data_IF_891811052577
#
_entry.id   IF_891811052577
#
_cell.length_a   1.000
_cell.length_b   1.000
_cell.length_c   1.000
_cell.angle_alpha   90.00
_cell.angle_beta   90.00
_cell.angle_gamma   90.00
#
_symmetry.space_group_name_H-M   'P 1'
#
loop_
_entity.id
_entity.type
_entity.pdbx_description
1 polymer ?
#
# COMPACT_ATOMS: atom_id res chain seq x y z
N UNK A 1 4.04 10.77 24.82
CA UNK A 1 3.88 9.81 24.69
C UNK A 1 3.62 9.52 23.61
N UNK A 2 3.87 8.95 23.11
CA UNK A 2 3.63 8.27 22.89
C UNK A 2 2.96 8.35 22.02
N UNK A 3 3.02 8.72 21.25
CA UNK A 3 2.40 8.60 20.75
C UNK A 3 1.92 7.63 19.90
N UNK A 4 1.79 7.08 19.00
CA UNK A 4 1.58 6.70 18.95
C UNK A 4 2.15 5.08 19.09
N UNK A 5 1.25 4.52 19.55
CA UNK A 5 1.35 2.89 19.93
C UNK A 5 0.50 1.87 19.02
N UNK A 6 0.11 2.33 18.29
CA UNK A 6 -0.55 1.91 17.49
C UNK A 6 0.89 0.81 16.59
N UNK A 7 0.45 -0.58 16.15
CA UNK A 7 1.75 -1.72 15.64
C UNK A 7 0.84 -1.12 14.34
N UNK A 8 2.11 -1.19 13.57
CA UNK A 8 1.97 -1.49 11.87
C UNK A 8 1.87 -2.97 11.71
N UNK A 9 1.26 -3.14 10.89
CA UNK A 9 1.26 -4.91 10.41
C UNK A 9 1.42 -4.73 9.03
N UNK A 10 2.87 -5.92 9.02
CA UNK A 10 3.51 -5.62 7.29
C UNK A 10 3.23 -7.16 7.10
N UNK A 11 2.00 -7.03 5.97
CA UNK A 11 2.04 -8.66 5.26
C UNK A 11 2.50 -8.51 3.92
N UNK A 12 3.53 -9.58 3.92
CA UNK A 12 4.39 -10.07 2.32
C UNK A 12 2.95 -10.85 0.96
N UNK A 13 2.25 -10.03 0.38
CA UNK A 13 1.74 -10.52 -0.91
C UNK A 13 2.08 -11.71 -1.48
N UNK A 14 1.59 -13.01 -1.95
CA UNK A 14 2.16 -13.88 -2.63
C UNK A 14 2.79 -14.01 -4.07
N UNK A 15 3.08 -14.76 -4.50
CA UNK A 15 3.73 -14.67 -6.26
C UNK A 15 2.77 -14.42 -6.70
N UNK A 16 1.87 -15.03 -6.65
CA UNK A 16 0.09 -14.69 -7.97
C UNK A 16 -1.07 -14.56 -6.95
N UNK A 17 -1.04 -13.36 -7.68
CA UNK A 17 -2.74 -12.76 -6.82
C UNK A 17 -3.40 -12.78 -7.78
N UNK A 18 -4.32 -14.55 -7.72
CA UNK A 18 -5.31 -14.45 -8.63
C UNK A 18 -6.91 -14.68 -7.46
N UNK A 19 -7.54 -14.58 -7.72
CA UNK A 19 -9.02 -14.74 -7.32
C UNK A 19 -8.45 -15.56 -5.67
N UNK A 20 -8.17 -16.88 -6.21
CA UNK A 20 -8.30 -17.95 -4.83
C UNK A 20 -6.78 -17.13 -4.09
N UNK A 21 -6.37 -16.93 -4.34
CA UNK A 21 -5.08 -16.47 -3.39
C UNK A 21 -5.69 -15.27 -2.87
N UNK A 22 -5.89 -14.19 -3.52
CA UNK A 22 -6.83 -12.83 -3.12
C UNK A 22 -7.44 -13.12 -1.69
N UNK A 23 -8.67 -14.29 -2.03
CA UNK A 23 -9.56 -14.69 -1.04
C UNK A 23 -8.65 -15.64 0.01
N UNK A 24 -7.90 -15.85 0.21
CA UNK A 24 -7.03 -16.79 1.19
C UNK A 24 -6.29 -15.69 2.14
N UNK A 25 -5.80 -14.77 1.05
CA UNK A 25 -4.66 -13.29 1.95
C UNK A 25 -6.10 -12.45 2.67
N UNK A 26 -7.06 -11.86 1.73
CA UNK A 26 -8.04 -11.60 2.73
C UNK A 26 -8.26 -12.03 4.06
N UNK A 27 -8.85 -13.26 4.19
CA UNK A 27 -8.68 -14.22 5.45
C UNK A 27 -8.19 -13.92 5.99
N UNK A 28 -6.83 -13.93 5.79
CA UNK A 28 -5.56 -13.45 6.71
C UNK A 28 -5.45 -12.15 7.26
N UNK A 29 -5.62 -11.65 6.56
CA UNK A 29 -5.76 -10.03 6.60
C UNK A 29 -6.60 -9.57 7.57
N UNK A 30 -7.95 -10.04 7.35
CA UNK A 30 -9.43 -9.14 7.94
C UNK A 30 -9.48 -9.10 9.19
N UNK A 31 -8.73 -9.82 10.01
CA UNK A 31 -8.54 -9.51 11.72
C UNK A 31 -7.95 -8.03 12.15
N UNK A 32 -6.93 -7.75 10.92
CA UNK A 32 -6.06 -6.62 10.97
C UNK A 32 -6.88 -5.36 10.65
N UNK A 33 -7.86 -5.66 9.47
CA UNK A 33 -8.02 -4.77 8.79
C UNK A 33 -9.96 -4.19 9.96
N UNK A 34 -9.96 -5.00 11.06
CA UNK A 34 -11.18 -4.91 11.58
C UNK A 34 -10.60 -4.12 13.18
N UNK A 35 -9.52 -3.98 13.42
CA UNK A 35 -8.88 -3.22 14.26
C UNK A 35 -9.41 -1.66 14.35
N UNK A 36 -9.36 -0.70 15.44
CA UNK A 36 -9.44 0.15 15.23
C UNK A 36 -8.18 1.35 14.63
N UNK A 37 -8.41 2.22 13.69
CA UNK A 37 -7.42 2.68 13.10
C UNK A 37 -6.47 1.62 12.22
N UNK A 38 -6.62 0.95 11.68
CA UNK A 38 -5.65 -0.28 11.24
C UNK A 38 -4.39 0.27 10.69
N UNK A 39 -3.18 0.26 10.43
CA UNK A 39 -2.03 0.48 9.88
C UNK A 39 -1.54 -0.56 9.04
N UNK A 40 -1.72 -0.58 8.13
CA UNK A 40 -1.32 -1.58 7.41
C UNK A 40 -0.17 -1.49 5.98
N UNK A 41 0.44 -2.21 5.82
CA UNK A 41 1.82 -1.88 5.08
C UNK A 41 1.80 -3.41 4.45
N UNK A 42 1.47 -3.34 2.82
CA UNK A 42 1.31 -4.56 2.09
C UNK A 42 2.79 -4.51 0.97
N UNK A 43 3.44 -5.54 1.12
CA UNK A 43 5.25 -6.25 0.52
C UNK A 43 4.42 -6.50 -0.53
N UNK A 44 5.10 -5.90 -1.52
CA UNK A 44 4.66 -6.48 -3.23
C UNK A 44 5.30 -7.21 -3.97
N UNK A 45 7.16 -6.96 -2.79
CA UNK A 45 8.16 -7.70 -3.86
C UNK A 45 8.38 -9.00 -4.11
N UNK A 46 7.45 -9.93 -3.54
CA UNK A 46 7.86 -11.43 -4.62
C UNK A 46 6.35 -11.19 -5.49
N UNK A 47 5.12 -10.43 -6.17
CA UNK A 47 4.35 -10.71 -6.70
C UNK A 47 4.51 -10.59 -8.19
N UNK A 48 4.68 -11.62 -8.60
CA UNK A 48 5.04 -12.03 -9.93
C UNK A 48 3.52 -11.83 -10.71
N UNK A 49 2.58 -12.07 -10.46
CA UNK A 49 1.21 -11.90 -11.20
C UNK A 49 0.08 -11.47 -10.38
N UNK A 50 -0.35 -10.17 -11.01
CA UNK A 50 -1.43 -9.47 -10.00
C UNK A 50 -2.74 -9.69 -11.23
N UNK A 51 -3.69 -9.91 -11.12
CA UNK A 51 -4.94 -10.19 -12.00
C UNK A 51 -5.76 -9.03 -11.39
N UNK A 52 -6.89 -8.60 -11.96
CA UNK A 52 -7.97 -8.52 -12.01
C UNK A 52 -8.67 -8.09 -10.47
N UNK A 53 -8.43 -9.77 -9.42
CA UNK A 53 -9.07 -9.71 -8.35
C UNK A 53 -7.57 -9.38 -7.51
N UNK A 54 -6.93 -9.62 -7.41
CA UNK A 54 -5.27 -8.86 -6.58
C UNK A 54 -5.95 -6.99 -6.64
N UNK A 55 -5.96 -6.45 -7.99
CA UNK A 55 -6.33 -5.24 -7.63
C UNK A 55 -7.47 -4.81 -6.54
N UNK A 56 -8.80 -5.49 -7.19
CA UNK A 56 -9.78 -5.67 -5.87
C UNK A 56 -9.28 -5.51 -5.03
N UNK A 57 -8.25 -6.55 -4.24
CA UNK A 57 -8.31 -7.00 -3.15
C UNK A 57 -7.47 -5.66 -2.53
N UNK A 58 -6.82 -5.07 -2.82
CA UNK A 58 -5.57 -3.93 -3.11
C UNK A 58 -6.58 -2.94 -2.50
N UNK A 59 -7.61 -2.46 -3.36
CA UNK A 59 -8.69 -1.36 -3.33
C UNK A 59 -9.60 -1.73 -1.93
N UNK A 60 -10.19 -2.84 -1.95
CA UNK A 60 -10.96 -3.11 -0.66
C UNK A 60 -10.50 -3.26 0.83
N UNK A 61 -9.24 -3.38 1.03
CA UNK A 61 -8.51 -3.52 1.73
C UNK A 61 -8.40 -2.02 2.51
N UNK A 62 -8.01 -0.79 1.07
CA UNK A 62 -7.54 0.63 1.39
C UNK A 62 -8.95 0.88 2.04
N UNK A 63 -9.91 0.84 1.44
CA UNK A 63 -11.37 1.17 1.76
C UNK A 63 -11.62 0.93 3.09
N UNK A 64 -11.16 -0.26 3.44
CA UNK A 64 -11.91 -0.90 5.19
C UNK A 64 -11.01 -0.52 5.92
N UNK A 65 -9.86 0.10 5.43
CA UNK A 65 -9.06 0.79 6.11
C UNK A 65 -9.00 2.45 6.40
N UNK A 66 -9.77 2.82 5.44
CA UNK A 66 -9.86 3.89 5.46
C UNK A 66 -11.22 4.26 5.94
N UNK A 67 -11.90 2.97 6.65
CA UNK A 67 -13.46 3.53 6.86
C UNK A 67 -13.11 3.63 8.64
N UNK A 68 -12.15 2.91 8.71
CA UNK A 68 -12.19 2.72 10.22
C UNK A 68 -10.99 3.78 10.91
N UNK A 69 -10.20 4.84 10.01
CA UNK A 69 -9.73 6.13 10.32
C UNK A 69 -8.01 5.27 10.23
N UNK A 70 -8.09 4.64 9.51
CA UNK A 70 -7.00 3.84 9.40
C UNK A 70 -5.94 3.77 8.22
N UNK A 71 -5.21 3.19 7.47
CA UNK A 71 -4.51 3.22 6.01
C UNK A 71 -3.68 2.11 5.63
N UNK A 72 -4.00 1.76 4.25
CA UNK A 72 -3.09 1.11 3.80
C UNK A 72 -1.43 1.13 3.03
N UNK A 73 -0.65 1.64 3.27
CA UNK A 73 0.40 1.77 2.43
C UNK A 73 1.27 0.58 1.81
N UNK A 74 1.44 0.81 0.39
CA UNK A 74 2.52 -0.22 -0.43
C UNK A 74 3.52 -0.02 -0.41
N UNK A 75 4.72 -1.24 -0.44
CA UNK A 75 5.77 -1.23 -0.51
C UNK A 75 6.57 -2.09 -1.17
N UNK A 76 7.83 -1.64 -1.93
CA UNK A 76 8.60 -2.82 -2.41
C UNK A 76 8.03 -3.18 -3.72
N UNK A 77 7.11 -2.49 -4.47
CA UNK A 77 6.67 -3.00 -5.46
C UNK A 77 7.36 -3.81 -6.75
N UNK A 78 7.22 -4.98 -6.75
CA UNK A 78 7.66 -5.49 -7.90
C UNK A 78 7.53 -4.77 -9.55
N UNK A 79 8.23 -5.08 -10.40
CA UNK A 79 8.42 -4.58 -11.40
C UNK A 79 6.86 -5.33 -12.12
N UNK A 80 6.05 -6.33 -12.06
CA UNK A 80 5.41 -6.71 -12.36
C UNK A 80 3.75 -6.10 -11.72
N UNK A 81 4.26 -5.68 -10.19
CA UNK A 81 3.19 -5.12 -9.36
C UNK A 81 3.07 -3.72 -10.26
N UNK A 82 4.17 -2.80 -9.91
CA UNK A 82 3.89 -1.65 -10.45
C UNK A 82 3.41 -1.30 -11.92
N UNK A 83 3.91 -1.98 -13.00
CA UNK A 83 3.24 -2.04 -14.46
C UNK A 83 1.28 -2.32 -14.28
N UNK A 84 1.33 -3.19 -13.14
CA UNK A 84 -0.24 -3.55 -13.36
C UNK A 84 -0.85 -2.16 -13.01
N UNK A 85 -0.10 -1.78 -11.79
CA UNK A 85 -0.95 -0.46 -10.66
C UNK A 85 -1.02 0.60 -11.85
N UNK A 86 -0.07 1.15 -12.55
CA UNK A 86 -0.14 1.87 -13.72
C UNK A 86 -1.41 1.57 -15.07
N UNK A 87 -1.20 0.90 -15.24
CA UNK A 87 -2.17 0.12 -16.13
C UNK A 87 -3.78 0.46 -15.50
N UNK A 88 -3.93 -0.14 -14.57
CA UNK A 88 -5.09 0.14 -14.39
C UNK A 88 -5.31 1.79 -13.40
N UNK A 89 -4.32 2.92 -13.40
CA UNK A 89 -4.13 3.82 -12.75
C UNK A 89 -4.81 3.86 -11.50
N UNK A 90 -4.36 2.64 -10.77
CA UNK A 90 -4.53 2.32 -9.05
C UNK A 90 -3.59 2.92 -8.55
N UNK A 91 -2.30 2.71 -8.93
CA UNK A 91 -0.93 3.47 -8.41
C UNK A 91 -1.36 5.07 -7.54
N UNK A 92 -2.25 5.64 -7.78
CA UNK A 92 -2.83 6.81 -7.89
C UNK A 92 -2.68 7.10 -6.12
N UNK A 93 -4.16 6.06 -6.08
CA UNK A 93 -4.87 5.60 -5.00
C UNK A 93 -4.00 5.29 -3.47
N UNK A 94 -2.61 4.83 -3.51
CA UNK A 94 -1.66 4.22 -2.80
C UNK A 94 -0.72 5.32 -2.53
N UNK A 95 -0.21 5.55 -0.86
CA UNK A 95 0.76 5.74 -0.66
C UNK A 95 2.11 4.63 -1.15
N UNK A 96 2.70 4.84 -1.52
CA UNK A 96 3.70 3.64 -2.06
C UNK A 96 5.43 4.03 -1.66
N UNK A 97 5.99 3.17 -0.96
CA UNK A 97 7.03 3.29 -0.62
C UNK A 97 8.44 2.19 -1.16
N UNK A 98 9.50 2.79 -1.48
CA UNK A 98 10.49 1.48 -1.75
C UNK A 98 10.54 0.25 -1.25
N UNK A 99 10.72 0.98 0.38
CA UNK A 99 10.75 -0.39 1.43
C UNK A 99 9.82 -0.34 2.54
N UNK A 100 9.55 -1.45 2.84
CA UNK A 100 8.71 -1.64 3.78
C UNK A 100 8.91 -0.97 5.19
N UNK A 101 10.39 -0.89 5.54
CA UNK A 101 10.35 0.25 6.56
C UNK A 101 10.07 1.47 6.25
N UNK A 102 10.65 1.92 5.15
CA UNK A 102 10.13 3.41 4.94
C UNK A 102 8.29 3.53 5.30
N UNK A 103 7.83 2.72 4.62
CA UNK A 103 6.42 2.53 4.95
C UNK A 103 5.60 2.34 6.26
N UNK A 104 6.62 1.54 7.25
CA UNK A 104 6.15 1.54 8.27
C UNK A 104 6.82 2.84 9.36
N UNK A 105 7.45 3.23 8.94
CA UNK A 105 8.03 5.06 9.73
C UNK A 105 7.41 5.56 9.11
N UNK A 106 6.38 6.03 7.69
CA UNK A 106 5.76 6.82 7.50
C UNK A 106 4.67 7.13 8.50
N UNK A 107 4.15 5.82 9.15
CA UNK A 107 2.56 5.36 10.05
C UNK A 107 3.02 6.74 11.45
N UNK A 108 4.51 7.00 12.08
CA UNK A 108 4.43 7.62 12.74
C UNK A 108 4.69 9.52 12.15
N UNK A 109 4.87 9.73 11.10
CA UNK A 109 4.81 11.02 10.50
C UNK A 109 6.59 11.79 10.12
N UNK A 110 7.07 10.03 10.13
CA UNK A 110 8.46 10.19 9.67
C UNK A 110 8.68 9.53 8.36
N UNK A 111 9.33 11.02 7.43
CA UNK A 111 9.75 10.31 6.30
C UNK A 111 10.87 10.69 5.68
N UNK A 112 12.12 9.65 5.00
CA UNK A 112 13.25 10.16 5.03
C UNK A 112 12.81 11.26 3.67
N UNK A 113 14.12 12.30 3.82
CA UNK A 113 14.40 13.33 3.00
C UNK A 113 14.29 12.97 1.24
N UNK A 114 14.76 11.85 1.25
CA UNK A 114 14.47 11.17 -0.74
C UNK A 114 12.77 11.16 -0.55
N UNK A 115 12.42 10.48 0.51
CA UNK A 115 11.00 10.37 0.39
C UNK A 115 9.82 11.29 0.26
N UNK A 116 10.49 12.37 1.00
CA UNK A 116 9.27 13.16 1.15
C UNK A 116 9.61 14.62 -0.18
N UNK A 117 10.77 14.45 -0.57
CA UNK A 117 10.86 15.07 -1.88
C UNK A 117 10.65 14.83 -2.78
N UNK A 118 10.29 13.37 -3.27
CA UNK A 118 9.77 12.59 -4.09
C UNK A 118 8.27 12.61 -3.99
N UNK A 119 7.62 13.27 -3.01
CA UNK A 119 6.20 12.99 -2.74
C UNK A 119 5.59 14.03 -2.92
N UNK A 120 6.58 14.84 -2.18
CA UNK A 120 6.17 16.67 -2.58
C UNK A 120 6.46 16.96 -4.38
N UNK A 121 7.30 16.44 -5.28
CA UNK A 121 7.78 16.96 -6.44
C UNK A 121 6.57 16.21 -7.13
N UNK A 122 6.28 14.39 -6.67
CA UNK A 122 5.75 14.19 -7.64
C UNK A 122 3.97 15.18 -7.74
N UNK A 123 3.67 15.62 -6.75
CA UNK A 123 2.30 16.60 -6.43
C UNK A 123 2.65 18.01 -7.47
N UNK A 124 3.37 18.12 -7.44
CA UNK A 124 4.01 19.19 -8.21
C UNK A 124 3.91 19.33 -9.78
N UNK A 125 4.80 18.44 -9.86
CA UNK A 125 4.59 18.41 -11.45
C UNK A 125 3.12 17.75 -12.14
N UNK A 126 2.23 17.15 -11.38
CA UNK A 126 1.37 16.62 -12.00
C UNK A 126 0.79 17.41 -12.74
N UNK A 127 0.44 18.63 -13.12
CA UNK A 127 -0.14 19.46 -13.76
C UNK A 127 0.80 19.48 -15.00
N UNK A 128 1.72 18.80 -14.91
CA UNK A 128 2.54 19.71 -15.64
C UNK A 128 2.60 19.54 -16.70
N UNK A 129 2.57 18.48 -16.54
CA UNK A 129 2.81 18.39 -17.09
C UNK A 129 2.70 18.94 -18.32
N UNK A 130 2.34 19.05 -17.91
CA UNK A 130 1.48 19.61 -19.10
C UNK A 130 2.33 20.40 -19.75
N UNK A 131 2.23 20.40 -19.44
CA UNK A 131 2.94 21.04 -20.73
C UNK A 131 3.42 21.17 -21.43
#
# INVERSE_FOLDING_TARGET
METNSRPVVVKRLPQRLNMRAAREFLGDVQPFLEADRPQLVFDLAHVQQLDAAGIELLLYCMSEAHKRDGDLKLASLSPQAAVMLELTRTERLFEIYETSADAVRSFSGFLPNAMRQQLLHEKRTDPPVAA
#
